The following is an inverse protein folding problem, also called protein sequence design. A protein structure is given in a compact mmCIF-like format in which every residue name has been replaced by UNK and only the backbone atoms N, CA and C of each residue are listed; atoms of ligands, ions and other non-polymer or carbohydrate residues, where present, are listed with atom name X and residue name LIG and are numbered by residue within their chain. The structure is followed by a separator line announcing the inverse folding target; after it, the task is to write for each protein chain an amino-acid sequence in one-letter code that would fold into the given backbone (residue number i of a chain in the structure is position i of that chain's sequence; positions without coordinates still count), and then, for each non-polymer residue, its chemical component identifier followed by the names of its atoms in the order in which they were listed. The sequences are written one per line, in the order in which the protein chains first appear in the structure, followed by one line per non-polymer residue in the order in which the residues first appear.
data_IF_202674851179
#
_entry.id   IF_202674851179
#
_cell.length_a   1.000
_cell.length_b   1.000
_cell.length_c   1.000
_cell.angle_alpha   90.00
_cell.angle_beta   90.00
_cell.angle_gamma   90.00
#
_symmetry.space_group_name_H-M   'P 1'
#
loop_
_entity.id
_entity.type
_entity.pdbx_description
1 polymer ?
#
# COMPACT_ATOMS: atom_id res chain seq x y z
N UNK A 1 13.47 8.05 18.38
CA UNK A 1 12.45 8.25 16.72
C UNK A 1 11.46 9.31 17.29
N UNK A 2 11.08 10.51 16.40
CA UNK A 2 9.59 11.37 16.59
C UNK A 2 8.92 11.09 16.06
N UNK A 3 8.12 11.02 16.86
CA UNK A 3 6.23 11.13 16.59
C UNK A 3 6.10 12.29 15.69
N UNK A 4 6.01 12.15 14.42
CA UNK A 4 5.96 13.63 13.27
C UNK A 4 4.42 13.92 13.38
N UNK A 5 3.92 14.73 14.28
CA UNK A 5 2.56 15.77 14.45
C UNK A 5 2.28 15.93 13.30
N UNK A 6 1.22 15.57 13.00
CA UNK A 6 0.36 15.99 11.44
C UNK A 6 -0.91 17.06 11.76
N UNK A 7 -1.08 18.52 11.67
CA UNK A 7 -1.96 18.84 11.41
C UNK A 7 -3.27 18.43 11.14
N UNK A 8 -3.29 18.09 9.64
CA UNK A 8 -3.75 17.24 8.75
C UNK A 8 -4.49 15.98 9.58
N UNK A 9 -4.02 15.24 10.55
CA UNK A 9 -4.20 14.35 11.34
C UNK A 9 -4.74 14.39 12.12
N UNK A 10 -4.55 15.59 13.30
CA UNK A 10 -5.01 16.37 14.24
C UNK A 10 -6.39 16.69 13.97
N UNK A 11 -6.44 17.54 13.04
CA UNK A 11 -7.62 17.85 12.60
C UNK A 11 -8.55 17.11 12.11
N UNK A 12 -8.51 16.17 11.16
CA UNK A 12 -9.36 15.06 11.05
C UNK A 12 -9.78 13.83 12.47
N UNK A 13 -8.58 13.96 13.57
CA UNK A 13 -9.35 13.18 14.44
C UNK A 13 -10.04 14.01 15.07
N UNK A 14 -9.92 15.42 15.00
CA UNK A 14 -10.57 16.24 16.42
C UNK A 14 -12.07 16.43 15.78
N UNK A 15 -12.43 16.32 14.65
CA UNK A 15 -13.40 16.87 13.53
C UNK A 15 -14.68 15.34 14.26
N UNK A 16 -13.65 14.58 13.86
CA UNK A 16 -14.11 12.60 13.91
C UNK A 16 -14.76 12.60 15.50
N UNK A 17 -13.67 12.97 16.23
CA UNK A 17 -13.91 12.57 17.84
C UNK A 17 -13.40 11.20 17.78
N UNK A 18 -12.77 10.96 16.95
CA UNK A 18 -12.06 9.52 16.98
C UNK A 18 -10.40 9.70 18.02
N UNK A 19 -9.98 9.20 18.49
CA UNK A 19 -8.44 8.39 19.22
C UNK A 19 -7.68 7.91 17.86
N UNK A 20 -6.40 8.00 17.51
CA UNK A 20 -5.59 7.70 16.09
C UNK A 20 -5.54 6.23 16.69
N UNK A 21 -5.44 5.84 17.99
CA UNK A 21 -4.99 4.24 18.29
C UNK A 21 -5.90 3.50 19.57
N UNK A 22 -6.70 2.64 19.44
CA UNK A 22 -7.70 2.63 20.32
C UNK A 22 -6.85 1.03 20.90
N UNK A 23 -6.96 1.20 22.39
CA UNK A 23 -5.55 -0.11 23.18
C UNK A 23 -6.80 -0.67 23.55
N UNK A 24 -6.34 -2.23 24.18
CA UNK A 24 -5.12 -3.22 23.77
C UNK A 24 -4.82 -3.32 22.35
N UNK A 25 -6.02 -3.55 21.46
CA UNK A 25 -5.66 -3.96 20.28
C UNK A 25 -5.40 -3.43 19.19
N UNK A 26 -5.27 -2.21 18.82
CA UNK A 26 -4.72 -1.81 17.97
C UNK A 26 -3.06 -1.18 17.92
N UNK A 27 -2.41 -1.91 17.15
CA UNK A 27 -0.88 -2.19 17.08
C UNK A 27 -0.25 -0.60 16.27
N UNK A 28 -1.22 -0.44 15.33
CA UNK A 28 -0.43 1.33 14.91
C UNK A 28 -1.68 2.13 14.38
N UNK A 29 -1.59 3.21 14.14
CA UNK A 29 -2.82 4.17 13.90
C UNK A 29 -3.49 4.12 12.93
N UNK A 30 -4.76 4.39 13.60
CA UNK A 30 -6.08 4.25 12.31
C UNK A 30 -6.90 5.50 12.37
N UNK A 31 -7.14 6.15 11.16
CA UNK A 31 -7.96 6.73 10.95
C UNK A 31 -9.10 6.35 10.01
N UNK A 32 -10.50 6.59 10.40
CA UNK A 32 -11.74 6.09 9.45
C UNK A 32 -11.87 7.52 8.91
N UNK A 33 -13.04 6.73 7.91
CA UNK A 33 -13.57 7.92 7.29
C UNK A 33 -14.80 7.63 6.46
N UNK A 34 -15.97 8.40 5.98
CA UNK A 34 -16.58 7.72 5.79
C UNK A 34 -16.97 6.98 4.86
N UNK A 35 -16.17 7.78 3.19
CA UNK A 35 -16.40 6.72 1.92
C UNK A 35 -15.12 6.90 1.46
N UNK A 36 -15.00 6.34 0.40
CA UNK A 36 -13.59 6.42 -0.53
C UNK A 36 -13.09 8.01 -0.96
N UNK A 37 -14.28 8.58 -1.42
CA UNK A 37 -13.42 10.01 -2.23
C UNK A 37 -13.06 10.93 -0.77
N UNK A 38 -13.36 10.61 0.30
CA UNK A 38 -13.00 11.13 1.94
C UNK A 38 -11.76 10.67 1.85
N UNK A 39 -11.63 9.54 1.61
CA UNK A 39 -10.07 8.55 1.86
C UNK A 39 -9.25 8.94 1.23
N UNK A 40 -9.28 9.65 -0.12
CA UNK A 40 -8.66 10.07 -1.24
C UNK A 40 -8.09 11.62 -0.69
N UNK A 41 -9.24 12.28 -0.28
CA UNK A 41 -8.92 13.70 0.40
C UNK A 41 -8.47 13.66 1.20
N UNK A 42 -8.42 13.32 2.24
CA UNK A 42 -7.19 12.86 3.61
C UNK A 42 -6.27 12.81 3.16
N UNK A 43 -5.62 11.43 2.53
CA UNK A 43 -4.25 11.07 2.07
C UNK A 43 -3.79 12.15 1.30
N UNK A 44 -4.56 13.24 0.35
CA UNK A 44 -3.80 14.09 -0.66
C UNK A 44 -3.36 15.07 0.15
N UNK A 45 -4.53 15.36 1.39
CA UNK A 45 -3.94 16.50 2.31
C UNK A 45 -2.65 16.13 3.28
N UNK A 46 -2.79 14.92 3.73
CA UNK A 46 -1.74 14.60 4.53
C UNK A 46 -0.20 14.40 3.75
N UNK A 47 -0.57 14.09 2.28
CA UNK A 47 1.12 13.99 1.49
C UNK A 47 1.62 15.33 0.99
N UNK A 48 0.59 16.37 0.58
CA UNK A 48 0.54 17.77 0.51
C UNK A 48 1.37 18.14 1.60
N UNK A 49 1.04 18.43 2.93
CA UNK A 49 1.66 18.70 4.49
C UNK A 49 2.69 17.36 4.48
N UNK A 50 2.88 17.12 4.28
CA UNK A 50 4.33 16.20 3.92
C UNK A 50 5.44 16.76 2.99
N UNK A 51 5.04 16.78 1.75
CA UNK A 51 5.90 17.41 0.81
C UNK A 51 6.47 18.73 1.10
N UNK A 52 5.41 19.81 1.73
CA UNK A 52 6.04 20.79 2.58
C UNK A 52 6.87 21.12 3.40
N UNK A 53 6.82 19.96 4.27
CA UNK A 53 7.93 19.92 5.29
C UNK A 53 8.93 18.95 4.94
N UNK A 54 8.79 18.36 3.84
CA UNK A 54 9.83 17.27 3.42
C UNK A 54 10.74 17.59 2.12
N UNK A 55 10.73 18.92 1.82
CA UNK A 55 11.72 19.09 0.12
C UNK A 55 12.95 18.02 0.29
N UNK A 56 13.28 17.62 -0.94
CA UNK A 56 14.02 16.49 -1.37
C UNK A 56 13.75 14.98 -0.62
N UNK A 57 12.61 15.00 -0.12
CA UNK A 57 11.92 13.87 0.21
C UNK A 57 12.01 12.61 -0.88
N UNK A 58 12.01 11.63 -0.14
CA UNK A 58 11.68 10.06 -0.96
C UNK A 58 10.52 9.72 -1.05
N UNK A 59 9.60 9.95 -1.97
CA UNK A 59 8.44 9.06 -1.88
C UNK A 59 8.43 7.82 -2.65
N UNK A 60 7.25 6.88 -2.20
CA UNK A 60 6.84 5.93 -2.82
C UNK A 60 5.67 5.85 -2.83
N UNK A 61 4.59 5.74 -4.08
CA UNK A 61 3.15 5.77 -4.25
C UNK A 61 2.25 4.90 -4.73
N UNK A 62 1.81 4.24 -4.79
CA UNK A 62 0.74 2.70 -5.34
C UNK A 62 0.02 2.96 -6.58
N UNK A 63 0.05 2.34 -7.55
CA UNK A 63 -0.71 1.93 -8.80
C UNK A 63 -1.81 1.15 -8.76
N UNK A 64 -2.53 0.84 -9.78
CA UNK A 64 -4.00 0.58 -9.80
C UNK A 64 -5.11 1.45 -9.44
N UNK A 65 -6.32 0.70 -8.84
CA UNK A 65 -7.56 2.00 -8.52
C UNK A 65 -7.43 2.49 -7.11
N UNK A 66 -6.75 1.41 -6.05
CA UNK A 66 -6.55 2.55 -5.03
C UNK A 66 -6.09 3.79 -4.80
N UNK A 67 -5.51 4.79 -5.55
CA UNK A 67 -5.10 5.71 -5.37
C UNK A 67 -5.78 7.02 -6.40
N UNK A 68 -6.63 6.05 -6.69
CA UNK A 68 -7.57 7.11 -8.06
C UNK A 68 -8.24 8.44 -7.63
N UNK A 69 -8.80 8.97 -6.05
CA UNK A 69 -9.54 9.60 -5.25
C UNK A 69 -8.26 10.37 -5.00
N UNK A 70 -7.32 9.80 -3.90
CA UNK A 70 -6.11 10.38 -3.67
C UNK A 70 -5.10 11.07 -5.14
N UNK A 71 -5.15 10.52 -6.18
CA UNK A 71 -4.44 11.42 -7.42
C UNK A 71 -5.48 12.50 -7.88
N UNK A 72 -7.01 12.38 -8.08
CA UNK A 72 -7.91 13.22 -7.83
C UNK A 72 -7.64 14.64 -7.16
N UNK A 73 -7.44 13.98 -6.13
CA UNK A 73 -7.69 15.31 -4.95
C UNK A 73 -5.99 16.21 -5.02
N UNK A 74 -5.22 15.21 -5.66
CA UNK A 74 -3.55 16.04 -5.15
C UNK A 74 -3.82 16.97 -6.19
N UNK A 75 -4.14 16.31 -7.69
CA UNK A 75 -4.01 16.92 -8.97
C UNK A 75 -5.18 18.78 -8.67
N UNK A 76 -6.37 18.45 -8.40
CA UNK A 76 -7.02 19.59 -7.69
C UNK A 76 -6.28 20.42 -7.10
N UNK A 77 -5.84 20.44 -5.65
CA UNK A 77 -4.86 21.03 -4.75
C UNK A 77 -3.75 21.64 -5.54
N UNK A 78 -3.34 21.25 -6.25
CA UNK A 78 -1.97 21.67 -7.18
C UNK A 78 -2.59 22.39 -8.09
N UNK A 79 -3.20 22.32 -8.87
CA UNK A 79 -3.57 22.85 -10.03
C UNK A 79 -4.57 24.65 -9.55
N UNK A 80 -5.20 24.18 -8.71
CA UNK A 80 -5.93 25.31 -8.03
C UNK A 80 -5.38 25.91 -6.67
N UNK A 81 -3.98 26.18 -6.53
CA UNK A 81 -3.50 26.58 -5.20
C UNK A 81 -3.48 27.73 -4.60
N UNK A 82 -3.81 28.77 -5.76
CA UNK A 82 -4.05 30.14 -5.63
C UNK A 82 -5.76 30.46 -5.52
N UNK A 83 -6.67 29.58 -5.94
CA UNK A 83 -8.05 29.28 -5.85
C UNK A 83 -8.50 29.70 -4.68
N UNK A 84 -9.22 30.58 -4.32
CA UNK A 84 -9.64 30.81 -2.82
C UNK A 84 -10.94 29.90 -2.28
N UNK A 85 -11.33 28.83 -3.51
CA UNK A 85 -12.33 27.41 -2.80
C UNK A 85 -11.37 26.57 -2.37
N UNK A 86 -9.80 26.61 -2.74
CA UNK A 86 -8.80 25.57 -2.58
C UNK A 86 -7.84 25.85 -1.65
N UNK A 87 -7.84 27.14 -1.36
CA UNK A 87 -6.83 28.22 0.22
C UNK A 87 -7.95 27.42 1.03
N UNK A 88 -9.03 27.59 1.24
CA UNK A 88 -10.06 27.54 2.10
C UNK A 88 -10.04 25.87 2.70
N UNK A 89 -10.57 24.83 1.81
CA UNK A 89 -10.13 23.75 1.84
C UNK A 89 -8.85 23.13 2.40
N UNK A 90 -7.30 23.61 2.17
CA UNK A 90 -6.62 23.71 2.60
C UNK A 90 -6.22 24.02 3.70
N UNK A 91 -6.74 25.13 4.28
CA UNK A 91 -6.36 26.16 5.39
C UNK A 91 -7.43 24.99 6.94
N UNK A 92 -8.36 24.75 6.25
CA UNK A 92 -9.25 24.05 7.27
C UNK A 92 -9.25 23.10 7.61
N UNK A 93 -8.50 22.02 6.61
CA UNK A 93 -7.99 20.61 7.10
C UNK A 93 -6.32 20.98 7.59
N UNK A 94 -6.11 22.03 7.87
CA UNK A 94 -4.27 22.35 8.59
C UNK A 94 -3.60 22.50 7.82
N UNK A 95 -3.42 22.25 6.31
CA UNK A 95 -2.21 22.57 5.20
C UNK A 95 -2.14 24.01 5.19
N UNK A 96 -0.61 24.09 5.26
CA UNK A 96 -0.15 25.68 5.10
C UNK A 96 -0.52 26.39 3.78
N UNK A 97 -1.34 27.02 3.28
CA UNK A 97 -1.30 27.18 1.71
C UNK A 97 -0.36 28.44 1.30
N UNK A 98 0.28 28.90 2.22
CA UNK A 98 1.25 29.63 1.72
C UNK A 98 2.60 29.06 1.25
N UNK A 99 2.77 27.83 1.36
CA UNK A 99 4.28 27.39 1.15
C UNK A 99 3.29 26.28 -0.17
N UNK A 100 3.32 26.32 -1.21
CA UNK A 100 3.26 24.99 -2.21
C UNK A 100 4.37 24.40 -2.16
N UNK A 101 3.55 22.80 -2.11
CA UNK A 101 4.72 22.06 -2.17
C UNK A 101 5.25 21.97 -3.65
N UNK A 102 6.74 21.91 -3.37
CA UNK A 102 7.54 21.33 -4.90
C UNK A 102 7.46 20.00 -5.22
N UNK A 103 7.12 19.27 -5.51
CA UNK A 103 7.03 18.04 -6.33
C UNK A 103 8.46 17.87 -7.22
N UNK A 104 9.13 18.63 -7.70
CA UNK A 104 10.28 18.53 -8.48
C UNK A 104 11.33 18.51 -7.89
N UNK A 105 11.11 18.82 -6.35
CA UNK A 105 12.39 18.64 -5.70
C UNK A 105 12.36 17.30 -4.78
N UNK A 106 11.37 16.21 -4.83
CA UNK A 106 11.38 14.89 -4.36
C UNK A 106 11.78 13.69 -5.16
N UNK A 107 12.44 12.88 -4.57
CA UNK A 107 12.95 11.36 -5.10
C UNK A 107 11.72 10.58 -5.04
N UNK A 108 11.51 9.70 -6.28
CA UNK A 108 9.98 9.01 -6.62
C UNK A 108 10.63 7.60 -6.68
N UNK A 109 10.88 6.75 -6.03
CA UNK A 109 10.64 5.06 -5.94
C UNK A 109 9.35 4.58 -6.30
N UNK A 110 9.29 3.98 -7.61
CA UNK A 110 8.53 2.97 -7.69
C UNK A 110 8.60 1.23 -7.01
N UNK A 111 7.49 0.84 -6.51
CA UNK A 111 7.08 0.32 -5.85
C UNK A 111 6.88 -0.74 -6.25
N UNK A 112 6.47 -1.26 -7.52
CA UNK A 112 6.64 -2.72 -8.17
C UNK A 112 5.94 -2.56 -9.27
N UNK A 113 6.13 -3.59 -10.29
CA UNK A 113 6.18 -3.86 -11.74
C UNK A 113 6.26 -5.36 -11.73
N UNK A 114 4.50 -5.79 -12.71
CA UNK A 114 4.79 -6.95 -13.28
C UNK A 114 5.95 -7.75 -14.38
N UNK A 115 6.52 -8.55 -14.27
CA UNK A 115 7.80 -9.41 -14.82
C UNK A 115 7.46 -10.32 -15.69
N UNK A 116 7.50 -10.59 -16.96
CA UNK A 116 7.85 -9.61 -17.87
C UNK A 116 6.59 -8.93 -18.13
N UNK A 117 7.05 -7.64 -18.64
CA UNK A 117 6.10 -6.65 -19.17
C UNK A 117 6.14 -5.78 -20.12
N UNK A 118 5.56 -5.81 -21.33
CA UNK A 118 5.85 -4.17 -21.71
C UNK A 118 5.91 -2.96 -21.48
N UNK A 119 6.45 -2.52 -20.89
CA UNK A 119 6.36 -0.72 -19.81
C UNK A 119 5.12 0.20 -20.91
N UNK A 120 5.08 0.30 -22.12
CA UNK A 120 4.17 0.76 -22.96
C UNK A 120 2.68 0.52 -23.08
N UNK A 121 2.50 -1.15 -22.45
CA UNK A 121 0.97 -1.21 -22.23
C UNK A 121 0.22 -0.36 -20.93
N UNK A 122 -0.67 0.53 -21.30
CA UNK A 122 -1.29 0.69 -20.20
C UNK A 122 -1.82 0.02 -18.86
N UNK A 123 -1.30 -1.59 -19.05
CA UNK A 123 -2.00 -1.88 -17.35
C UNK A 123 -0.36 -2.04 -16.62
N UNK A 124 0.75 -1.82 -17.57
CA UNK A 124 1.95 -1.57 -16.95
C UNK A 124 2.53 -0.38 -15.46
N UNK A 125 2.67 -0.56 -14.62
CA UNK A 125 2.97 0.07 -13.45
C UNK A 125 4.07 1.26 -13.75
N UNK A 126 4.68 1.22 -14.65
CA UNK A 126 5.59 2.21 -15.66
C UNK A 126 4.71 3.21 -16.38
N UNK A 127 4.24 2.28 -16.95
CA UNK A 127 3.09 3.31 -17.83
C UNK A 127 1.92 4.06 -16.53
N UNK A 128 1.87 3.72 -15.53
CA UNK A 128 0.71 4.42 -15.14
C UNK A 128 1.33 5.68 -14.06
N UNK A 129 2.83 5.28 -13.49
CA UNK A 129 3.45 6.29 -13.16
C UNK A 129 4.16 7.28 -13.58
N UNK A 130 4.47 7.08 -14.79
CA UNK A 130 4.69 7.78 -16.04
C UNK A 130 3.79 9.27 -16.12
N UNK A 131 2.70 8.25 -16.06
CA UNK A 131 1.17 9.04 -16.60
C UNK A 131 0.74 10.17 -15.53
N UNK A 132 0.67 9.25 -14.19
CA UNK A 132 -0.20 9.82 -13.59
C UNK A 132 0.51 10.81 -12.48
N UNK A 133 2.13 10.59 -12.34
CA UNK A 133 2.40 10.76 -11.12
C UNK A 133 3.74 11.87 -11.75
N UNK A 134 4.86 11.26 -12.40
CA UNK A 134 5.32 12.02 -13.29
C UNK A 134 5.29 13.74 -14.42
N UNK A 135 4.13 12.64 -15.08
CA UNK A 135 3.41 13.94 -15.88
C UNK A 135 2.19 14.78 -15.00
N UNK A 136 1.65 14.24 -14.06
CA UNK A 136 0.26 14.59 -13.34
C UNK A 136 0.85 15.42 -12.04
N UNK A 137 1.69 14.63 -11.47
CA UNK A 137 2.00 15.84 -10.25
C UNK A 137 3.10 16.54 -10.82
N UNK A 138 3.79 16.45 -11.65
CA UNK A 138 5.30 17.36 -11.63
C UNK A 138 6.47 17.28 -11.33
N UNK A 139 6.91 15.35 -10.98
CA UNK A 139 7.90 14.86 -10.13
C UNK A 139 9.25 15.17 -11.55
N UNK A 140 9.95 15.54 -11.13
CA UNK A 140 11.60 15.29 -11.85
C UNK A 140 11.77 13.78 -12.34
N UNK A 141 11.73 13.84 -13.67
CA UNK A 141 11.91 12.25 -13.97
C UNK A 141 13.65 12.04 -13.61
N UNK A 142 14.39 12.42 -13.41
CA UNK A 142 15.69 12.38 -13.36
C UNK A 142 16.29 11.92 -11.97
N UNK A 143 14.71 11.95 -10.77
CA UNK A 143 15.06 11.79 -9.78
C UNK A 143 14.00 10.51 -9.76
N UNK A 144 13.59 10.10 -10.35
CA UNK A 144 12.31 8.62 -10.78
C UNK A 144 13.44 7.38 -10.78
N UNK A 145 13.08 6.87 -9.78
CA UNK A 145 13.75 5.32 -10.02
C UNK A 145 12.37 4.68 -10.12
N UNK A 146 12.28 4.08 -11.62
CA UNK A 146 11.60 3.33 -12.05
C UNK A 146 11.93 1.68 -12.46
N UNK A 147 10.51 1.29 -12.69
CA UNK A 147 10.99 -0.02 -13.14
C UNK A 147 10.83 -0.32 -14.50
N UNK A 148 11.16 0.26 -15.99
CA UNK A 148 11.56 -0.30 -16.62
C UNK A 148 12.15 -1.93 -17.35
N UNK A 149 10.55 -2.90 -17.23
CA UNK A 149 11.45 -4.18 -18.14
C UNK A 149 11.97 -4.03 -19.37
N UNK A 150 12.08 -3.25 -20.29
CA UNK A 150 12.52 -3.28 -21.42
C UNK A 150 13.79 -3.05 -21.26
N UNK A 151 14.42 -2.55 -20.31
CA UNK A 151 16.20 -2.47 -19.97
C UNK A 151 16.58 -3.21 -19.17
N UNK A 152 15.70 -3.47 -18.06
CA UNK A 152 16.35 -4.70 -17.12
C UNK A 152 16.88 -5.77 -17.42
N UNK A 153 18.03 -5.96 -17.35
CA UNK A 153 19.03 -7.63 -17.09
C UNK A 153 18.58 -7.89 -18.25
N UNK A 154 18.47 -7.29 -19.77
CA UNK A 154 18.24 -7.83 -20.94
C UNK A 154 19.84 -7.34 -21.70
N UNK A 155 20.23 -8.47 -22.19
CA UNK A 155 21.83 -8.12 -23.04
C UNK A 155 21.49 -7.27 -24.66
N UNK A 156 22.63 -6.55 -24.57
CA UNK A 156 22.76 -5.54 -25.93
C UNK A 156 21.51 -6.60 -27.23
N UNK A 157 20.95 -5.41 -27.90
CA UNK A 157 20.13 -6.14 -28.97
C UNK A 157 18.84 -7.07 -28.33
N UNK A 158 18.56 -7.78 -27.23
CA UNK A 158 17.79 -8.50 -27.13
C UNK A 158 16.39 -7.33 -26.21
N UNK A 159 15.09 -8.33 -26.78
CA UNK A 159 14.17 -7.68 -26.89
C UNK A 159 13.56 -8.96 -25.38
N UNK A 160 12.52 -8.53 -24.48
CA UNK A 160 11.81 -9.20 -23.42
C UNK A 160 10.97 -10.42 -24.19
N UNK A 161 10.76 -9.99 -25.82
CA UNK A 161 10.27 -11.13 -26.08
C UNK A 161 11.12 -12.44 -26.69
N UNK A 162 12.21 -12.01 -27.18
CA UNK A 162 13.55 -12.82 -27.09
C UNK A 162 13.80 -13.92 -26.08
N UNK A 163 14.00 -13.42 -25.05
CA UNK A 163 14.17 -13.87 -23.96
C UNK A 163 12.98 -14.78 -23.53
N UNK A 164 11.64 -14.14 -23.31
CA UNK A 164 10.35 -14.79 -22.89
C UNK A 164 9.83 -15.18 -23.71
N UNK A 165 9.64 -15.68 -25.02
CA UNK A 165 8.53 -15.69 -25.83
C UNK A 165 6.95 -16.31 -25.86
N UNK A 166 7.31 -17.12 -24.44
CA UNK A 166 5.64 -17.71 -24.33
C UNK A 166 5.34 -16.79 -22.80
N UNK A 167 6.03 -15.56 -22.76
CA UNK A 167 5.71 -14.63 -21.42
C UNK A 167 5.94 -15.51 -20.29
N UNK A 168 6.45 -16.33 -20.07
CA UNK A 168 6.73 -17.38 -18.87
C UNK A 168 8.52 -16.90 -18.44
N UNK A 169 8.15 -17.03 -17.26
CA UNK A 169 9.82 -17.05 -16.52
C UNK A 169 9.91 -18.20 -15.56
N UNK A 170 10.84 -19.36 -15.46
CA UNK A 170 11.50 -20.19 -15.01
C UNK A 170 12.33 -19.92 -13.64
N UNK A 171 11.74 -19.51 -12.70
CA UNK A 171 12.39 -18.98 -11.48
C UNK A 171 13.79 -20.38 -11.39
N UNK A 172 13.40 -20.94 -11.32
CA UNK A 172 14.22 -22.58 -11.04
C UNK A 172 15.34 -22.11 -11.59
N UNK A 173 15.84 -21.61 -12.72
CA UNK A 173 17.02 -21.33 -13.37
C UNK A 173 17.91 -20.64 -12.50
N UNK A 174 17.39 -20.09 -11.41
CA UNK A 174 18.58 -19.33 -10.30
C UNK A 174 19.35 -20.57 -9.82
N UNK A 175 18.79 -21.87 -9.87
CA UNK A 175 19.77 -22.70 -9.22
C UNK A 175 19.48 -24.37 -9.69
N UNK A 176 19.17 -24.24 -10.95
CA UNK A 176 19.59 -25.20 -12.14
C UNK A 176 19.93 -25.29 -13.40
N UNK A 177 20.76 -26.23 -13.51
CA UNK A 177 21.69 -26.07 -14.56
C UNK A 177 20.56 -25.74 -16.21
N UNK A 178 20.91 -24.67 -16.63
CA UNK A 178 20.59 -24.12 -18.35
C UNK A 178 20.94 -25.48 -18.81
N UNK A 179 20.00 -26.04 -20.20
CA UNK A 179 19.78 -27.42 -20.69
C UNK A 179 20.14 -27.17 -22.19
N UNK A 180 19.45 -25.82 -22.23
CA UNK A 180 19.38 -25.27 -23.60
C UNK A 180 19.85 -23.52 -24.36
N UNK A 181 20.38 -23.75 -25.06
CA UNK A 181 21.06 -22.00 -25.60
C UNK A 181 19.75 -20.99 -25.00
N UNK A 182 18.26 -21.50 -24.94
CA UNK A 182 17.31 -20.21 -24.42
C UNK A 182 17.44 -20.52 -22.93
N UNK A 183 17.31 -21.09 -22.78
CA UNK A 183 17.38 -21.67 -21.06
C UNK A 183 19.03 -20.61 -20.49
N UNK A 184 19.85 -20.76 -20.98
CA UNK A 184 20.92 -20.50 -20.68
C UNK A 184 21.35 -18.78 -20.55
N UNK A 185 20.32 -17.99 -22.17
CA UNK A 185 19.88 -16.56 -22.19
C UNK A 185 18.80 -16.40 -21.08
N UNK A 186 18.13 -16.93 -20.30
CA UNK A 186 17.05 -17.02 -19.25
C UNK A 186 17.72 -16.67 -18.25
N UNK A 187 18.84 -17.51 -18.11
CA UNK A 187 19.36 -17.47 -16.55
C UNK A 187 20.54 -16.32 -16.36
N UNK A 188 21.23 -15.97 -17.88
CA UNK A 188 22.00 -14.79 -17.72
C UNK A 188 20.98 -13.32 -16.50
N UNK A 189 19.87 -13.19 -18.07
CA UNK A 189 18.54 -12.24 -17.49
C UNK A 189 18.59 -12.61 -16.21
N UNK A 190 18.14 -13.37 -15.53
CA UNK A 190 17.48 -13.46 -14.19
C UNK A 190 18.66 -12.84 -12.84
N UNK A 191 19.67 -12.98 -13.31
CA UNK A 191 20.81 -13.21 -13.04
C UNK A 191 20.99 -11.40 -12.85
N UNK A 192 21.18 -10.89 -13.81
CA UNK A 192 21.25 -9.32 -13.80
C UNK A 192 19.73 -8.87 -13.58
N UNK A 193 18.81 -9.28 -13.54
CA UNK A 193 17.50 -8.78 -12.92
C UNK A 193 17.56 -8.92 -11.55
N UNK A 194 18.07 -9.76 -10.81
CA UNK A 194 18.69 -9.82 -9.68
C UNK A 194 19.82 -8.95 -9.09
N UNK A 195 20.70 -8.39 -9.95
CA UNK A 195 21.61 -7.88 -9.52
C UNK A 195 21.35 -6.52 -9.63
N UNK A 196 20.57 -6.21 -11.00
CA UNK A 196 19.61 -4.57 -10.85
C UNK A 196 18.96 -4.30 -9.68
N UNK A 197 17.64 -5.57 -8.93
CA UNK A 197 17.20 -5.24 -8.25
C UNK A 197 18.08 -5.12 -6.65
N UNK A 198 19.30 -5.37 -6.10
CA UNK A 198 20.27 -5.35 -5.17
C UNK A 198 20.84 -3.37 -5.75
N UNK A 199 20.68 -3.22 -6.86
CA UNK A 199 21.91 -1.69 -7.02
C UNK A 199 19.98 -0.94 -6.81
N UNK A 200 19.18 -1.00 -7.03
CA UNK A 200 17.66 -0.44 -6.93
C UNK A 200 17.44 -0.20 -5.38
N UNK A 201 17.79 -1.42 -4.83
CA UNK A 201 17.55 -1.44 -2.95
C UNK A 201 18.72 -0.73 -2.79
N UNK A 202 19.98 -0.60 -3.20
CA UNK A 202 21.09 -0.02 -2.61
C UNK A 202 20.79 1.74 -3.27
N UNK A 203 20.63 1.77 -4.27
CA UNK A 203 20.03 3.32 -4.38
C UNK A 203 18.96 3.90 -3.24
N UNK A 204 18.31 3.55 -2.95
CA UNK A 204 17.36 3.91 -2.50
C UNK A 204 17.63 4.01 -0.64
N UNK A 205 18.63 2.98 -0.15
CA UNK A 205 19.41 3.00 1.02
C UNK A 205 20.44 4.40 1.02
N UNK A 206 20.84 4.79 -0.18
CA UNK A 206 21.65 6.18 -0.54
C UNK A 206 21.45 6.97 0.19
N UNK A 207 19.95 6.74 -0.28
CA UNK A 207 18.73 8.24 -0.17
C UNK A 207 18.62 8.42 1.19
N UNK A 208 18.73 7.56 1.81
CA UNK A 208 18.10 7.69 3.46
C UNK A 208 16.86 7.05 3.22
N UNK A 209 16.33 5.60 2.67
CA UNK A 209 15.46 5.44 2.52
C UNK A 209 13.56 5.99 2.07
N UNK A 210 12.68 5.45 2.05
CA UNK A 210 11.51 5.58 1.70
C UNK A 210 11.06 6.33 2.84
N UNK A 211 10.84 8.06 2.69
CA UNK A 211 10.32 8.65 3.62
C UNK A 211 8.60 9.27 3.84
N UNK A 212 8.48 8.68 2.44
CA UNK A 212 6.73 8.85 2.22
C UNK A 212 6.39 7.63 1.65
N UNK A 213 6.02 6.33 2.47
CA UNK A 213 5.13 5.59 1.78
C UNK A 213 3.72 5.56 1.82
N UNK A 214 3.00 5.50 0.24
CA UNK A 214 1.18 5.24 0.04
C UNK A 214 1.55 4.06 -0.58
N UNK A 215 0.89 3.12 0.25
CA UNK A 215 0.11 1.90 -0.21
C UNK A 215 -1.18 1.22 0.05
N UNK A 216 -1.46 0.08 -0.99
CA UNK A 216 -2.77 -0.59 -0.69
C UNK A 216 -2.49 -1.65 0.16
N UNK A 217 -3.74 -2.61 0.64
CA UNK A 217 -3.79 -3.92 1.28
C UNK A 217 -4.12 -4.85 0.43
N UNK A 218 -3.39 -5.52 -0.01
CA UNK A 218 -3.93 -6.85 -0.59
C UNK A 218 -4.90 -8.06 -0.62
N UNK A 219 -5.45 -8.58 -1.10
CA UNK A 219 -6.72 -9.51 -0.73
C UNK A 219 -5.95 -10.56 0.43
N UNK A 220 -4.74 -10.77 0.43
CA UNK A 220 -3.97 -11.97 1.28
C UNK A 220 -3.39 -11.28 2.50
N UNK A 221 -3.55 -10.07 2.75
CA UNK A 221 -2.69 -8.94 3.20
C UNK A 221 -1.47 -8.35 3.32
N UNK A 222 -0.90 -8.58 1.49
CA UNK A 222 0.21 -7.83 1.20
C UNK A 222 0.25 -6.24 1.41
N UNK A 223 1.53 -5.92 1.17
CA UNK A 223 2.22 -4.73 0.72
C UNK A 223 2.78 -4.44 -0.32
N UNK A 224 2.96 -3.92 -0.99
CA UNK A 224 3.44 -3.97 -2.63
C UNK A 224 3.23 -5.12 -3.18
N UNK A 225 4.19 -5.83 -3.82
CA UNK A 225 4.04 -7.52 -3.77
C UNK A 225 4.60 -8.56 -2.93
N UNK A 226 4.68 -8.16 -1.62
CA UNK A 226 5.17 -8.75 -0.45
C UNK A 226 3.67 -9.78 0.13
N UNK A 227 3.70 -10.91 -0.17
CA UNK A 227 2.69 -11.84 -0.61
C UNK A 227 3.09 -12.55 1.12
N UNK A 228 1.42 -13.05 1.88
CA UNK A 228 1.73 -13.88 2.85
C UNK A 228 3.11 -14.87 2.69
N UNK A 229 3.92 -14.70 3.77
CA UNK A 229 5.08 -15.73 3.99
C UNK A 229 6.33 -14.74 3.55
N UNK A 230 6.44 -14.17 3.14
CA UNK A 230 7.64 -12.88 2.99
C UNK A 230 8.15 -12.73 3.71
N UNK A 231 9.45 -12.84 4.45
CA UNK A 231 10.37 -12.61 5.29
C UNK A 231 10.34 -10.94 5.77
N UNK A 232 10.10 -10.50 6.67
CA UNK A 232 9.99 -9.21 7.39
C UNK A 232 11.06 -8.52 6.74
N UNK A 233 12.66 -9.55 6.59
CA UNK A 233 13.44 -8.50 6.13
C UNK A 233 14.03 -8.65 4.57
N UNK A 234 13.15 -9.05 3.88
CA UNK A 234 12.55 -8.74 2.61
C UNK A 234 13.26 -7.52 2.11
N UNK A 235 13.88 -7.26 0.46
CA UNK A 235 14.45 -6.12 0.00
C UNK A 235 14.13 -6.27 -1.59
N UNK A 236 14.21 -4.98 -2.57
CA UNK A 236 13.70 -5.33 -3.61
C UNK A 236 14.22 -6.90 -4.73
N UNK A 237 13.41 -7.14 -5.23
CA UNK A 237 13.48 -8.83 -5.58
C UNK A 237 12.72 -8.82 -7.08
N UNK A 238 12.65 -9.92 -7.75
CA UNK A 238 11.77 -10.79 -8.61
C UNK A 238 11.60 -11.93 -7.64
N UNK A 239 10.28 -12.08 -7.68
CA UNK A 239 9.19 -13.16 -6.96
C UNK A 239 7.96 -13.45 -7.21
N UNK A 240 7.94 -14.98 -7.16
CA UNK A 240 6.10 -15.50 -7.81
C UNK A 240 4.74 -14.22 -6.60
N UNK A 241 4.12 -14.64 -6.89
CA UNK A 241 2.65 -14.24 -6.96
C UNK A 241 1.85 -15.18 -6.61
N UNK A 242 0.82 -15.47 -5.59
CA UNK A 242 0.31 -15.81 -4.92
C UNK A 242 -1.10 -16.06 -5.71
N UNK A 243 -1.93 -17.01 -5.17
CA UNK A 243 -3.00 -17.37 -6.09
C UNK A 243 -4.05 -16.54 -5.81
N UNK A 244 -4.40 -15.49 -4.41
CA UNK A 244 -4.95 -14.33 -4.98
C UNK A 244 -4.96 -13.15 -5.33
N UNK A 245 -3.50 -12.90 -5.38
CA UNK A 245 -2.97 -11.88 -6.23
C UNK A 245 -3.02 -11.89 -7.77
N UNK A 246 -2.89 -13.38 -8.10
CA UNK A 246 -2.91 -13.31 -9.84
C UNK A 246 -4.76 -13.63 -10.10
N UNK A 247 -5.78 -13.53 -9.04
CA UNK A 247 -6.89 -13.84 -9.31
C UNK A 247 -7.81 -12.11 -9.23
N UNK A 248 -6.63 -11.45 -8.07
CA UNK A 248 -7.24 -9.78 -8.43
C UNK A 248 -6.65 -9.19 -9.42
N UNK A 249 -5.63 -9.47 -9.97
CA UNK A 249 -4.68 -8.78 -11.29
C UNK A 249 -5.41 -9.48 -12.47
N UNK A 250 -6.22 -10.48 -12.54
CA UNK A 250 -6.68 -11.04 -13.58
C UNK A 250 -7.04 -10.20 -14.74
N UNK A 251 -7.89 -9.11 -14.24
CA UNK A 251 -8.75 -8.66 -14.99
C UNK A 251 -7.79 -7.12 -15.85
N UNK A 252 -6.67 -6.70 -15.14
CA UNK A 252 -6.05 -5.96 -15.71
C UNK A 252 -5.14 -6.48 -16.39
N UNK A 253 -4.44 -7.35 -16.29
CA UNK A 253 -3.38 -8.32 -16.97
C UNK A 253 -4.17 -8.91 -18.28
N UNK A 254 -5.64 -9.03 -18.19
CA UNK A 254 -5.88 -9.56 -19.52
C UNK A 254 -6.58 -11.07 -19.40
N UNK A 255 -6.82 -11.47 -18.28
CA UNK A 255 -7.16 -12.76 -18.05
C UNK A 255 -5.95 -13.88 -17.01
N UNK A 256 -6.58 -14.83 -16.07
CA UNK A 256 -6.09 -15.36 -15.21
C UNK A 256 -5.21 -16.25 -16.04
N UNK A 257 -5.26 -16.93 -17.08
CA UNK A 257 -3.69 -17.48 -17.93
C UNK A 257 -2.69 -16.61 -17.93
N UNK A 258 -2.84 -15.04 -18.14
CA UNK A 258 -2.03 -14.30 -18.47
C UNK A 258 -1.15 -14.04 -17.02
N UNK A 259 -1.94 -13.42 -16.00
CA UNK A 259 -1.94 -13.30 -14.50
C UNK A 259 -1.01 -14.53 -14.00
N UNK A 260 -1.27 -15.49 -14.61
CA UNK A 260 -1.04 -16.92 -13.35
C UNK A 260 0.77 -17.22 -13.78
N UNK A 261 1.04 -16.73 -14.98
CA UNK A 261 2.93 -16.38 -15.69
C UNK A 261 3.57 -15.74 -15.38
N UNK A 262 2.73 -14.38 -14.73
CA UNK A 262 3.73 -13.18 -14.15
C UNK A 262 4.36 -13.29 -12.92
N UNK A 263 5.53 -12.65 -13.11
CA UNK A 263 6.45 -12.49 -11.25
C UNK A 263 5.99 -11.40 -11.39
N UNK A 264 6.70 -10.96 -10.01
CA UNK A 264 6.28 -9.35 -10.01
C UNK A 264 7.74 -8.90 -9.72
N UNK A 265 8.80 -7.88 -9.80
CA UNK A 265 9.62 -6.75 -9.17
C UNK A 265 9.00 -6.09 -8.40
N UNK A 266 9.57 -6.40 -6.77
CA UNK A 266 8.54 -5.46 -5.71
C UNK A 266 9.55 -5.08 -4.78
N UNK A 267 9.90 -3.96 -4.14
CA UNK A 267 10.30 -3.52 -3.12
C UNK A 267 10.14 -4.93 -2.05
N UNK A 268 11.01 -4.65 -1.59
CA UNK A 268 10.62 -5.71 0.25
C UNK A 268 10.23 -4.88 1.36
N UNK A 269 9.84 -5.62 2.52
CA UNK A 269 8.98 -5.25 3.79
C UNK A 269 10.36 -4.05 4.54
N UNK A 270 12.05 -4.89 4.13
CA UNK A 270 12.77 -4.17 5.12
C UNK A 270 13.06 -2.69 3.92
N UNK A 271 12.76 -2.63 2.97
CA UNK A 271 12.92 -1.33 2.16
C UNK A 271 11.72 -0.55 2.78
N UNK A 272 10.71 -0.67 3.13
CA UNK A 272 9.73 -0.19 3.23
C UNK A 272 10.15 0.51 4.40
N UNK A 273 10.38 -0.22 5.57
CA UNK A 273 10.67 0.06 6.99
C UNK A 273 11.97 0.41 7.16
N UNK A 274 12.89 0.45 5.86
CA UNK A 274 14.69 1.17 5.70
C UNK A 274 14.76 2.42 6.95
N UNK A 275 14.20 3.48 6.83
CA UNK A 275 13.76 4.71 7.34
C UNK A 275 13.07 4.88 8.50
N UNK A 276 13.49 5.01 9.78
CA UNK A 276 12.41 5.06 11.31
C UNK A 276 11.42 6.06 11.01
N UNK A 277 12.01 7.12 10.40
CA UNK A 277 11.29 8.08 10.38
C UNK A 277 9.85 8.30 8.89
N UNK A 278 10.12 7.35 8.05
CA UNK A 278 8.89 6.74 7.44
C UNK A 278 7.72 7.38 7.68
N UNK A 279 6.78 8.37 6.95
CA UNK A 279 5.26 8.36 7.41
C UNK A 279 4.79 7.14 6.17
N UNK A 280 4.44 5.95 6.58
CA UNK A 280 3.81 4.55 5.89
C UNK A 280 2.43 4.90 5.80
N UNK A 281 1.17 5.40 4.98
CA UNK A 281 -0.15 4.87 4.93
C UNK A 281 -0.67 3.77 4.08
N UNK A 282 -0.81 3.21 4.64
CA UNK A 282 -2.00 2.18 3.72
C UNK A 282 -3.56 2.27 3.80
N UNK A 283 -3.88 2.77 2.48
CA UNK A 283 -5.45 3.36 2.35
C UNK A 283 -6.40 1.70 1.98
N UNK A 284 -7.11 1.67 2.57
CA UNK A 284 -8.47 0.27 2.53
C UNK A 284 -9.73 0.87 2.38
N UNK A 285 -10.58 0.84 1.34
CA UNK A 285 -11.69 0.67 1.61
C UNK A 285 -13.06 -0.53 1.38
N UNK A 286 -13.96 -0.33 1.56
CA UNK A 286 -14.90 -1.63 1.32
C UNK A 286 -14.74 -2.35 2.54
N UNK A 287 -15.97 -3.56 2.58
CA UNK A 287 -15.77 -4.13 3.96
C UNK A 287 -15.45 -5.63 3.27
N UNK A 288 -14.84 -5.93 2.13
CA UNK A 288 -14.18 -6.82 1.50
C UNK A 288 -12.26 -6.92 2.54
N UNK A 289 -12.01 -5.54 2.99
CA UNK A 289 -10.53 -5.76 3.11
C UNK A 289 -10.62 -5.79 5.01
N UNK A 290 -11.94 -5.87 5.37
CA UNK A 290 -11.63 -5.91 6.59
C UNK A 290 -10.91 -7.10 7.81
N UNK A 291 -11.17 -8.45 7.03
CA UNK A 291 -10.49 -8.82 7.85
C UNK A 291 -8.74 -8.50 7.27
N UNK A 292 -8.17 -8.74 6.25
CA UNK A 292 -6.97 -8.43 6.60
C UNK A 292 -6.57 -6.64 6.99
N UNK A 293 -7.75 -6.13 7.17
CA UNK A 293 -7.05 -4.89 7.74
C UNK A 293 -6.72 -5.27 9.50
N UNK A 294 -8.29 -5.89 9.68
CA UNK A 294 -8.66 -6.55 11.31
C UNK A 294 -6.68 -7.25 11.62
N UNK A 295 -6.81 -8.47 10.58
CA UNK A 295 -4.93 -8.72 11.10
C UNK A 295 -3.62 -7.78 10.70
N UNK A 296 -3.39 -6.81 9.86
CA UNK A 296 -2.18 -6.13 9.87
C UNK A 296 -2.68 -5.19 11.00
N UNK A 297 -3.29 -4.78 11.72
CA UNK A 297 -4.09 -3.95 12.77
C UNK A 297 -3.54 -4.13 14.46
N UNK A 298 -4.23 -5.19 14.20
CA UNK A 298 -4.93 -6.24 15.66
C UNK A 298 -3.68 -6.94 16.00
N UNK A 299 -3.15 -7.54 15.03
CA UNK A 299 -2.06 -9.19 15.20
C UNK A 299 -0.94 -8.48 15.93
N UNK A 300 0.20 -9.25 16.44
CA UNK A 300 1.82 -8.73 16.79
C UNK A 300 2.10 -9.18 15.06
N UNK A 301 2.88 -8.62 14.58
CA UNK A 301 4.36 -8.37 13.64
C UNK A 301 4.46 -10.28 13.12
N UNK A 302 3.65 -10.07 12.18
CA UNK A 302 4.09 -11.87 11.42
C UNK A 302 4.51 -12.13 10.35
N UNK A 303 5.06 -12.90 9.74
CA UNK A 303 4.84 -12.83 8.12
C UNK A 303 3.80 -13.57 7.45
N UNK A 304 2.90 -14.21 8.52
CA UNK A 304 1.49 -14.23 7.77
C UNK A 304 1.11 -13.09 7.42
N UNK A 305 1.20 -11.80 8.07
CA UNK A 305 0.26 -10.82 8.06
C UNK A 305 1.20 -9.74 7.63
N UNK A 306 1.47 -9.96 6.11
CA UNK A 306 3.18 -8.61 6.16
C UNK A 306 2.69 -7.56 6.18
N UNK A 307 1.67 -7.05 6.15
CA UNK A 307 1.72 -5.12 6.52
C UNK A 307 1.47 -5.13 7.92
N UNK A 308 1.69 -6.22 8.87
CA UNK A 308 2.38 -5.92 10.48
C UNK A 308 3.26 -5.57 10.26
N UNK A 309 4.41 -5.56 9.43
CA UNK A 309 5.38 -4.92 9.37
C UNK A 309 5.61 -3.14 10.10
N UNK A 310 4.69 -2.72 9.81
CA UNK A 310 4.47 -1.10 9.64
C UNK A 310 4.26 -0.49 10.65
N UNK A 311 4.08 -2.17 11.98
CA UNK A 311 3.98 -1.38 13.53
C UNK A 311 5.49 -1.22 14.01
N UNK A 312 6.53 -1.51 13.11
CA UNK A 312 7.93 -1.05 13.73
C UNK A 312 8.18 0.47 13.61
N UNK A 313 7.37 0.97 12.70
CA UNK A 313 7.45 2.70 12.24
C UNK A 313 6.41 3.40 13.10
N UNK A 314 6.72 4.07 13.88
CA UNK A 314 5.99 5.44 14.54
C UNK A 314 4.87 5.95 13.54
N UNK A 315 5.21 7.05 12.30
CA UNK A 315 4.41 7.05 11.46
C UNK A 315 4.02 6.51 10.56
N UNK A 316 3.60 5.19 10.93
CA UNK A 316 2.69 4.46 10.33
C UNK A 316 1.01 4.44 10.75
N UNK A 317 0.79 4.18 9.53
CA UNK A 317 -1.11 4.81 9.65
C UNK A 317 -1.88 3.80 8.64
N UNK A 318 -2.88 3.66 9.08
CA UNK A 318 -4.36 2.72 8.19
C UNK A 318 -4.82 4.04 7.95
N UNK A 319 -5.38 4.20 6.88
CA UNK A 319 -6.52 5.09 6.12
C UNK A 319 -7.23 4.47 5.86
N UNK A 320 -8.69 4.16 6.01
CA UNK A 320 -9.22 3.54 6.02
C UNK A 320 -10.67 3.60 6.09
N UNK A 321 -11.76 3.23 5.46
CA UNK A 321 -13.14 3.70 5.06
C UNK A 321 -14.04 2.87 6.50
N UNK A 322 -15.43 3.63 6.99
CA UNK A 322 -15.59 2.75 7.94
C UNK A 322 -15.74 1.00 7.65
N UNK A 323 -16.47 0.69 6.32
CA UNK A 323 -16.45 -0.70 5.77
C UNK A 323 -14.88 -1.60 6.20
N UNK A 324 -14.27 -1.02 5.76
CA UNK A 324 -12.68 -1.51 5.86
C UNK A 324 -12.78 -1.86 7.63
N UNK A 325 -12.70 -0.77 8.57
CA UNK A 325 -12.45 -1.02 9.79
C UNK A 325 -13.76 -1.94 10.57
N UNK A 326 -14.49 -2.48 9.91
CA UNK A 326 -15.49 -2.91 10.66
C UNK A 326 -14.99 -4.13 11.70
N UNK A 327 -14.10 -5.01 11.46
CA UNK A 327 -13.72 -5.88 12.57
C UNK A 327 -12.83 -5.13 13.24
N UNK A 328 -12.48 -4.26 13.12
CA UNK A 328 -11.73 -3.63 14.48
C UNK A 328 -12.50 -3.24 15.72
N UNK A 329 -11.94 -4.10 16.90
CA UNK A 329 -12.80 -4.31 18.01
C UNK A 329 -12.82 -2.87 19.05
N UNK A 330 -12.10 -2.18 19.27
CA UNK A 330 -12.52 -1.81 20.11
C UNK A 330 -13.02 -0.12 19.52
N UNK A 331 -12.73 0.06 18.21
CA UNK A 331 -13.81 0.84 17.08
C UNK A 331 -15.26 0.22 17.15
N UNK A 332 -15.89 -0.87 17.05
CA UNK A 332 -16.91 -1.42 17.28
C UNK A 332 -17.52 -0.98 18.84
N UNK A 333 -16.69 -1.56 19.63
CA UNK A 333 -16.91 -1.28 21.15
C UNK A 333 -17.27 0.33 21.47
N UNK A 334 -17.18 1.17 20.94
CA UNK A 334 -17.12 2.94 21.11
C UNK A 334 -18.36 2.79 20.02
N UNK A 335 -18.16 2.33 18.84
CA UNK A 335 -19.42 2.61 18.17
C UNK A 335 -20.88 2.66 18.43
N UNK A 336 -21.01 0.91 19.50
CA UNK A 336 -22.37 1.13 19.96
C UNK A 336 -22.23 1.11 21.26
N UNK A 337 -21.42 1.25 22.17
CA UNK A 337 -21.48 1.86 23.23
C UNK A 337 -21.58 3.11 23.24
N UNK A 338 -21.44 4.21 22.09
CA UNK A 338 -22.07 5.57 21.94
C UNK A 338 -23.36 6.01 22.00
N UNK A 339 -24.21 4.87 21.31
CA UNK A 339 -26.07 4.41 21.06
C UNK A 339 -26.23 4.57 22.07
N UNK A 340 -27.38 5.15 22.16
CA UNK A 340 -28.64 4.89 23.56
C UNK A 340 -29.37 3.63 23.19
N UNK A 341 -29.72 3.20 21.68
CA UNK A 341 -30.36 2.18 21.46
C UNK A 341 -29.47 1.70 20.16
N UNK A 342 -29.42 0.56 19.98
CA UNK A 342 -29.22 -0.42 18.70
C UNK A 342 -30.40 -0.86 18.22
N UNK A 343 -29.79 -0.92 16.61
CA UNK A 343 -30.88 -1.19 15.87
C UNK A 343 -31.00 -2.81 15.49
N UNK A 344 -31.68 -3.64 15.37
CA UNK A 344 -31.66 -4.82 15.29
C UNK A 344 -30.41 -5.64 14.43
N UNK A 345 -30.58 -4.64 13.23
CA UNK A 345 -29.02 -5.48 12.28
C UNK A 345 -28.31 -5.24 13.35
N UNK A 346 -27.61 -4.34 13.83
CA UNK A 346 -26.56 -3.95 15.23
C UNK A 346 -26.54 -4.93 15.69
N UNK A 347 -28.06 -5.81 16.50
CA UNK A 347 -27.57 -6.53 17.35
C UNK A 347 -26.94 -7.99 16.69
N UNK A 348 -27.70 -8.09 15.64
CA UNK A 348 -27.32 -9.41 15.05
C UNK A 348 -26.05 -9.31 14.71
N UNK A 349 -25.35 -8.36 14.19
CA UNK A 349 -24.22 -8.47 13.66
C UNK A 349 -23.13 -8.68 14.98
N UNK A 350 -23.55 -7.99 16.09
CA UNK A 350 -22.49 -8.39 17.53
C UNK A 350 -22.66 -10.07 17.46
N UNK A 351 -24.19 -10.50 17.76
CA UNK A 351 -24.34 -12.28 18.20
C UNK A 351 -23.36 -12.95 16.87
N UNK A 352 -23.57 -12.35 15.35
CA UNK A 352 -22.64 -13.05 14.67
C UNK A 352 -21.02 -13.40 14.98
N UNK A 353 -20.69 -11.90 15.38
CA UNK A 353 -19.12 -11.54 15.44
C UNK A 353 -18.75 -12.35 16.70
N UNK A 354 -19.63 -12.52 17.87
CA UNK A 354 -19.49 -12.98 18.87
C UNK A 354 -19.53 -14.33 18.73
N UNK A 355 -20.02 -15.01 17.78
CA UNK A 355 -20.83 -16.37 17.60
C UNK A 355 -19.06 -17.33 16.56
N UNK A 356 -18.56 -16.04 15.43
CA UNK A 356 -17.25 -16.83 15.14
C UNK A 356 -16.10 -16.56 15.99
N UNK A 357 -16.03 -15.25 16.47
CA UNK A 357 -15.24 -15.66 17.43
C UNK A 357 -15.14 -17.01 18.50
N UNK A 358 -15.82 -17.19 19.59
CA UNK A 358 -15.72 -17.89 19.87
C UNK A 358 -16.03 -19.48 19.62
N UNK A 359 -15.90 -19.83 18.09
CA UNK A 359 -16.35 -20.63 16.69
C UNK A 359 -17.54 -21.77 17.68
N UNK A 360 -18.51 -21.22 17.55
CA UNK A 360 -19.80 -21.83 17.95
C UNK A 360 -21.09 -21.30 17.27
N UNK A 361 -22.32 -21.97 17.01
CA UNK A 361 -23.08 -21.52 16.36
C UNK A 361 -23.59 -20.57 17.23
N UNK A 362 -24.71 -19.70 16.71
CA UNK A 362 -25.50 -18.90 16.82
C UNK A 362 -26.21 -19.27 18.49
N UNK A 363 -26.98 -20.22 17.76
CA UNK A 363 -27.36 -21.31 18.65
C UNK A 363 -27.38 -21.96 20.17
N UNK A 364 -25.86 -21.77 19.83
CA UNK A 364 -24.88 -22.32 21.03
C UNK A 364 -24.39 -21.63 22.05
N UNK A 365 -24.57 -20.22 22.04
CA UNK A 365 -24.18 -18.74 22.59
C UNK A 365 -25.04 -19.34 23.84
N UNK A 366 -24.23 -19.21 25.06
CA UNK A 366 -24.81 -18.43 26.05
C UNK A 366 -24.35 -17.33 27.09
N UNK A 367 -25.27 -17.31 27.84
CA UNK A 367 -24.86 -15.98 28.80
C UNK A 367 -23.38 -15.73 28.99
N UNK A 368 -22.52 -16.68 29.43
CA UNK A 368 -21.73 -16.63 29.77
C UNK A 368 -20.40 -15.97 28.64
N UNK A 369 -20.93 -16.37 27.40
CA UNK A 369 -20.38 -16.03 26.37
C UNK A 369 -20.25 -14.36 25.56
N UNK A 370 -21.56 -14.12 26.93
CA UNK A 370 -20.98 -12.57 26.35
C UNK A 370 -20.55 -11.86 27.53
N UNK A 371 -20.93 -12.35 28.72
CA UNK A 371 -19.93 -12.19 30.22
C UNK A 371 -18.64 -11.61 30.06
N UNK A 372 -17.80 -10.39 30.04
CA UNK A 372 -16.60 -10.64 29.94
C UNK A 372 -16.29 -10.05 28.37
N UNK A 373 -16.82 -10.11 27.40
CA UNK A 373 -17.02 -10.14 26.25
C UNK A 373 -16.90 -8.31 26.07
N UNK A 374 -16.33 -7.18 25.21
CA UNK A 374 -17.02 -6.54 24.72
C UNK A 374 -17.70 -5.93 23.87
N UNK A 375 -18.53 -7.47 23.05
CA UNK A 375 -19.64 -6.87 22.36
C UNK A 375 -20.66 -7.09 22.77
#
# INVERSE_FOLDING_TARGET
MKKTISRVEDKALSQSGQELTYSPTEKVGVITVENFPMLGKLTALRFVEWVQNNPGGVVSLPTGKTPEHFIKWVTYFLKGWSDPDVTSKLESNGVDHSKKPDMSSLHFVQIDEFYPIDPGQHNSFFYYVNKFYLSGFGFDQKKAMLIDCSRIGLPNGKTLEDVWPDNKVDLTLRFREAKTSQERLQQTVLENVDQWCAEYEDTIRKLGGIGFFLGGIGPDGHIGFNIRGSDLNSTTRLTPTNYETQAAAATDLGGIEVSRNRHVITIGLSTITYNPECTAIIMAAGEAKAHVVADAVQHKMHVRYPATVLQSLLNARFYLTQGAAKLLVERQYERFTKKETLTDQEVEEVVINLALEKRKRIRDLSRQDFEGNRF
#
